data_IF_160990252701
#
_entry.id   IF_160990252701
#
_cell.length_a   1.000
_cell.length_b   1.000
_cell.length_c   1.000
_cell.angle_alpha   90.00
_cell.angle_beta   90.00
_cell.angle_gamma   90.00
#
_symmetry.space_group_name_H-M   'P 1'
#
loop_
_entity.id
_entity.type
_entity.pdbx_description
1 polymer ?
#
# COMPACT_ATOMS: atom_id res chain seq x y z
N UNK A 1 -35.07 -31.23 5.80
CA UNK A 1 -34.07 -30.52 4.99
C UNK A 1 -33.98 -29.44 6.27
N UNK A 2 -32.55 -29.77 6.62
CA UNK A 2 -32.71 -28.73 7.94
C UNK A 2 -32.18 -27.47 7.89
N UNK A 3 -32.62 -26.43 8.12
CA UNK A 3 -32.38 -24.90 7.85
C UNK A 3 -31.28 -24.59 8.61
N UNK A 4 -30.38 -23.84 8.70
CA UNK A 4 -29.05 -23.13 9.42
C UNK A 4 -28.99 -22.04 9.47
N UNK A 5 -29.62 -21.48 10.53
CA UNK A 5 -29.73 -20.02 10.48
C UNK A 5 -28.65 -19.46 11.28
N UNK A 6 -28.30 -17.84 11.28
CA UNK A 6 -27.05 -17.52 12.19
C UNK A 6 -25.61 -17.03 11.46
N UNK A 7 -24.84 -17.43 11.63
CA UNK A 7 -23.32 -17.44 11.60
C UNK A 7 -22.38 -18.68 11.62
N UNK A 8 -21.83 -19.04 11.03
CA UNK A 8 -21.23 -19.93 11.20
C UNK A 8 -19.63 -20.22 10.72
N UNK A 9 -18.82 -20.76 11.38
CA UNK A 9 -17.31 -20.84 10.66
C UNK A 9 -17.30 -21.90 9.35
N UNK A 10 -16.14 -21.50 8.68
CA UNK A 10 -15.37 -22.36 7.41
C UNK A 10 -14.44 -22.18 7.06
N UNK A 11 -13.87 -23.00 6.59
CA UNK A 11 -12.94 -23.41 5.86
C UNK A 11 -12.72 -23.02 4.74
N UNK A 12 -11.63 -21.37 3.97
CA UNK A 12 -12.07 -21.76 2.14
C UNK A 12 -10.72 -22.75 2.05
N UNK A 13 -11.44 -23.58 0.87
CA UNK A 13 -10.79 -24.58 -0.08
C UNK A 13 -10.10 -24.12 -1.30
N UNK A 14 -11.08 -23.60 -2.09
CA UNK A 14 -10.41 -22.48 -3.08
C UNK A 14 -10.66 -21.18 -3.50
N UNK A 15 -10.09 -20.22 -4.26
CA UNK A 15 -9.98 -19.45 -4.39
C UNK A 15 -10.58 -19.17 -5.79
N UNK A 16 -10.28 -20.10 -7.09
CA UNK A 16 -10.45 -20.49 -8.10
C UNK A 16 -11.82 -21.63 -8.74
N UNK A 17 -12.31 -21.61 -10.07
CA UNK A 17 -12.64 -22.83 -10.23
C UNK A 17 -14.16 -22.77 -10.01
N UNK A 18 -15.20 -21.75 -9.08
CA UNK A 18 -16.58 -21.50 -9.93
C UNK A 18 -16.97 -21.89 -11.23
N UNK A 19 -17.72 -23.14 -11.15
CA UNK A 19 -17.86 -23.62 -12.25
C UNK A 19 -19.56 -23.01 -12.73
N UNK A 20 -19.84 -21.28 -12.13
CA UNK A 20 -21.08 -21.12 -12.79
C UNK A 20 -19.93 -19.25 -13.48
N UNK A 21 -18.62 -19.31 -12.63
CA UNK A 21 -17.99 -18.12 -13.26
C UNK A 21 -18.41 -17.03 -12.87
N UNK A 22 -18.79 -16.88 -11.22
CA UNK A 22 -19.42 -16.12 -10.32
C UNK A 22 -18.81 -15.03 -9.68
N UNK A 23 -17.45 -15.52 -10.02
CA UNK A 23 -16.28 -15.13 -8.76
C UNK A 23 -16.67 -15.23 -7.32
N UNK A 24 -17.26 -16.34 -7.13
CA UNK A 24 -17.40 -17.08 -5.44
C UNK A 24 -16.18 -17.83 -5.52
N UNK A 25 -15.69 -18.17 -3.91
CA UNK A 25 -14.59 -19.16 -3.18
C UNK A 25 -15.61 -19.54 -2.77
N UNK A 26 -14.74 -21.02 -2.70
CA UNK A 26 -15.27 -22.53 -2.32
C UNK A 26 -14.93 -22.66 -0.84
N UNK A 27 -15.63 -23.04 0.05
CA UNK A 27 -15.78 -23.11 1.31
C UNK A 27 -16.39 -24.43 2.17
N UNK A 28 -15.79 -25.08 2.88
CA UNK A 28 -15.51 -26.42 3.98
C UNK A 28 -16.61 -25.79 5.05
N UNK A 29 -17.53 -26.39 5.03
CA UNK A 29 -18.14 -26.53 6.67
C UNK A 29 -18.37 -27.18 7.48
N UNK A 30 -16.39 -26.93 8.11
CA UNK A 30 -16.29 -28.15 9.04
C UNK A 30 -17.47 -28.47 10.04
N UNK A 31 -18.18 -27.66 10.55
CA UNK A 31 -18.97 -28.01 11.84
C UNK A 31 -20.27 -28.52 11.68
N UNK A 32 -20.58 -29.42 10.03
CA UNK A 32 -21.55 -29.79 9.41
C UNK A 32 -21.27 -31.00 9.05
N UNK A 33 -21.89 -32.54 9.32
CA UNK A 33 -21.46 -33.58 9.83
C UNK A 33 -21.70 -34.14 8.08
N UNK A 34 -21.14 -34.72 7.66
CA UNK A 34 -21.29 -35.46 5.95
C UNK A 34 -22.67 -36.58 6.56
N UNK A 35 -23.44 -36.64 5.13
CA UNK A 35 -24.62 -37.05 5.01
C UNK A 35 -24.17 -38.81 4.97
N UNK A 36 -23.00 -39.46 4.36
CA UNK A 36 -22.74 -40.48 4.30
C UNK A 36 -21.73 -40.94 4.81
N UNK A 37 -20.81 -40.23 6.33
CA UNK A 37 -19.88 -39.97 7.03
C UNK A 37 -18.22 -40.01 6.51
N UNK A 38 -18.43 -39.08 5.46
CA UNK A 38 -17.19 -38.71 4.18
C UNK A 38 -16.90 -37.58 4.70
N UNK A 39 -16.42 -36.97 3.81
CA UNK A 39 -15.82 -34.75 4.42
C UNK A 39 -16.45 -34.17 4.39
N UNK A 40 -16.48 -33.31 5.63
CA UNK A 40 -17.84 -31.89 5.75
C UNK A 40 -17.84 -31.30 4.30
N UNK A 41 -19.17 -30.95 4.06
CA UNK A 41 -19.50 -30.40 2.34
C UNK A 41 -18.53 -28.79 2.49
N UNK A 42 -19.10 -29.26 1.09
CA UNK A 42 -18.07 -27.78 0.36
C UNK A 42 -19.09 -27.17 -0.17
N UNK A 43 -19.37 -26.31 -0.50
CA UNK A 43 -19.83 -25.28 -1.28
C UNK A 43 -19.10 -23.71 -1.92
N UNK A 44 -19.65 -23.32 -2.88
CA UNK A 44 -19.20 -22.19 -3.88
C UNK A 44 -20.25 -21.13 -2.75
N UNK A 45 -19.37 -19.59 -2.57
CA UNK A 45 -19.30 -18.80 -1.39
C UNK A 45 -19.81 -17.39 -1.86
N UNK A 46 -20.69 -16.55 -1.94
CA UNK A 46 -20.63 -15.45 -2.01
C UNK A 46 -19.49 -14.71 -1.23
N UNK A 47 -18.86 -13.55 -1.89
CA UNK A 47 -17.56 -12.71 -0.60
C UNK A 47 -19.28 -11.39 -0.73
N UNK A 48 -19.08 -11.26 0.61
CA UNK A 48 -19.64 -9.60 0.82
C UNK A 48 -18.75 -8.92 1.28
N UNK A 49 -18.37 -7.77 0.29
CA UNK A 49 -17.94 -6.58 0.52
C UNK A 49 -18.01 -5.69 0.67
N UNK A 50 -17.89 -4.32 1.65
CA UNK A 50 -17.90 -2.93 1.81
C UNK A 50 -18.82 -2.34 0.71
N UNK A 51 -17.75 -2.63 -0.78
CA UNK A 51 -18.47 -2.17 -1.97
C UNK A 51 -17.78 -2.51 -3.01
N UNK A 52 -19.08 -3.47 -4.09
CA UNK A 52 -18.45 -3.72 -5.24
C UNK A 52 -19.50 -3.58 -6.45
N UNK A 53 -19.15 -2.84 -7.46
CA UNK A 53 -19.62 -3.02 -8.70
C UNK A 53 -18.84 -3.13 -9.82
N UNK A 54 -19.78 -3.46 -11.15
CA UNK A 54 -19.02 -3.66 -12.31
C UNK A 54 -17.34 -3.12 -12.23
N UNK A 55 -16.20 -3.65 -12.61
CA UNK A 55 -15.06 -2.93 -12.89
C UNK A 55 -14.58 -2.48 -11.63
N UNK A 56 -15.62 -2.43 -10.05
CA UNK A 56 -14.89 -1.28 -8.79
C UNK A 56 -15.37 -2.15 -7.98
N UNK A 57 -14.35 -1.94 -6.97
CA UNK A 57 -14.92 -2.47 -5.91
C UNK A 57 -13.66 -2.37 -4.15
N UNK A 58 -14.01 -3.26 -3.57
CA UNK A 58 -12.95 -3.11 -2.64
C UNK A 58 -12.56 -4.71 -2.54
N UNK A 59 -11.53 -5.06 -2.77
CA UNK A 59 -11.16 -6.26 -3.30
C UNK A 59 -9.99 -6.86 -2.34
N UNK A 60 -10.67 -7.70 -1.17
CA UNK A 60 -9.28 -8.62 -0.44
C UNK A 60 -9.98 -10.02 0.13
N UNK A 61 -9.30 -11.02 -0.73
CA UNK A 61 -9.77 -12.25 -0.19
C UNK A 61 -9.09 -12.95 0.53
N UNK A 62 -9.77 -13.65 1.67
CA UNK A 62 -8.97 -14.83 2.27
C UNK A 62 -7.97 -15.97 1.56
N UNK A 63 -6.77 -16.20 2.54
CA UNK A 63 -5.85 -17.07 1.76
C UNK A 63 -6.28 -18.97 2.25
N UNK A 64 -6.29 -19.45 1.65
CA UNK A 64 -6.83 -20.89 1.40
C UNK A 64 -6.65 -21.29 2.58
N UNK A 65 -6.84 -22.23 3.10
CA UNK A 65 -7.02 -22.36 4.25
C UNK A 65 -7.64 -21.57 5.23
N UNK A 66 -7.41 -20.31 5.03
CA UNK A 66 -8.38 -19.03 6.65
C UNK A 66 -9.43 -19.56 6.68
N UNK A 67 -9.75 -19.12 8.21
CA UNK A 67 -11.30 -19.84 8.59
C UNK A 67 -11.74 -18.02 8.25
N UNK A 68 -13.18 -18.76 8.30
CA UNK A 68 -14.10 -17.10 7.67
C UNK A 68 -15.55 -17.64 8.22
N UNK A 69 -16.31 -16.57 8.06
CA UNK A 69 -17.61 -16.31 9.01
C UNK A 69 -18.27 -16.58 8.03
N UNK A 70 -19.08 -17.85 7.41
CA UNK A 70 -20.59 -17.46 6.71
C UNK A 70 -22.06 -17.67 7.30
N UNK A 71 -22.90 -17.37 6.33
CA UNK A 71 -24.38 -17.21 6.89
C UNK A 71 -24.75 -17.72 5.13
N UNK A 72 -26.46 -17.66 5.44
CA UNK A 72 -26.76 -18.96 4.38
C UNK A 72 -28.07 -17.97 3.95
N UNK A 73 -28.17 -17.88 2.63
CA UNK A 73 -29.47 -17.19 1.82
C UNK A 73 -30.70 -18.23 2.89
N UNK A 74 -31.65 -17.60 3.51
CA UNK A 74 -32.64 -18.50 4.05
C UNK A 74 -32.51 -19.58 4.70
N UNK A 75 -31.45 -20.03 4.97
CA UNK A 75 -30.60 -20.97 5.94
C UNK A 75 -30.47 -22.58 5.26
N UNK A 76 -29.93 -22.19 3.57
CA UNK A 76 -29.86 -23.24 2.77
C UNK A 76 -28.38 -23.11 2.88
N UNK A 77 -27.98 -24.29 3.39
CA UNK A 77 -26.26 -24.41 2.93
C UNK A 77 -25.51 -24.56 1.83
N UNK A 78 -26.35 -24.83 0.57
CA UNK A 78 -25.38 -24.66 -0.70
C UNK A 78 -25.66 -23.28 -1.05
N UNK A 79 -25.61 -21.89 -0.21
CA UNK A 79 -26.00 -20.83 -0.54
C UNK A 79 -25.65 -19.78 0.44
N UNK A 80 -23.90 -20.06 0.52
CA UNK A 80 -23.36 -19.55 1.64
C UNK A 80 -23.02 -18.22 1.15
N UNK A 81 -22.59 -16.86 1.95
CA UNK A 81 -22.49 -15.63 1.98
C UNK A 81 -21.38 -15.74 3.11
N UNK A 82 -19.65 -15.58 2.30
CA UNK A 82 -18.55 -15.02 3.24
C UNK A 82 -18.71 -13.99 4.05
N UNK A 83 -19.12 -13.43 5.03
CA UNK A 83 -19.05 -11.93 5.59
C UNK A 83 -17.95 -11.30 6.15
N UNK A 84 -16.92 -12.25 6.81
CA UNK A 84 -15.79 -12.26 7.09
C UNK A 84 -14.55 -13.18 7.47
N UNK A 85 -13.76 -12.45 7.91
CA UNK A 85 -11.96 -13.47 8.23
C UNK A 85 -11.99 -13.30 9.61
N UNK A 86 -11.72 -14.26 10.37
CA UNK A 86 -11.41 -14.31 11.63
C UNK A 86 -9.89 -14.58 12.07
N UNK A 87 -9.24 -14.12 13.01
CA UNK A 87 -7.95 -14.51 14.00
C UNK A 87 -8.67 -15.48 14.83
N UNK A 88 -7.97 -16.78 14.41
CA UNK A 88 -8.11 -17.89 15.40
C UNK A 88 -7.21 -18.74 16.35
N UNK A 89 -6.32 -17.88 16.34
CA UNK A 89 -5.36 -18.44 17.31
C UNK A 89 -3.85 -19.06 16.91
N UNK A 90 -4.14 -19.28 15.52
CA UNK A 90 -3.15 -19.97 14.60
C UNK A 90 -2.65 -19.12 14.12
N UNK A 91 -3.46 -18.00 13.42
CA UNK A 91 -3.18 -16.62 12.65
C UNK A 91 -3.44 -15.57 13.67
N UNK A 92 -2.39 -15.06 13.85
CA UNK A 92 -1.95 -13.64 14.55
C UNK A 92 -2.95 -12.40 13.69
N UNK A 93 -3.18 -11.31 14.31
CA UNK A 93 -3.56 -10.05 13.56
C UNK A 93 -1.77 -9.46 13.35
N UNK A 94 -2.26 -8.27 12.57
CA UNK A 94 -0.67 -7.98 12.23
C UNK A 94 -0.09 -7.27 13.24
N UNK A 95 -1.15 -6.76 13.96
CA UNK A 95 -0.76 -5.92 15.56
C UNK A 95 -1.39 -6.79 16.59
N UNK A 96 -0.44 -6.94 17.60
CA UNK A 96 -0.80 -7.14 18.70
C UNK A 96 -1.76 -5.73 19.46
N UNK A 97 -3.14 -6.97 20.24
CA UNK A 97 -4.28 -5.82 20.56
C UNK A 97 -3.91 -5.30 22.24
N UNK A 98 -3.95 -4.12 21.84
CA UNK A 98 -3.74 -3.19 23.18
C UNK A 98 -4.70 -2.26 23.31
N UNK A 99 -4.74 -2.04 24.81
CA UNK A 99 -6.25 -0.81 25.34
C UNK A 99 -5.85 0.33 24.58
N UNK A 100 -4.79 0.43 24.31
CA UNK A 100 -4.57 1.83 23.95
C UNK A 100 -5.50 1.79 22.05
N UNK A 101 -5.14 0.89 21.91
CA UNK A 101 -5.64 0.91 20.18
C UNK A 101 -5.24 2.03 19.21
N UNK A 102 -4.22 2.00 19.82
CA UNK A 102 -3.28 3.18 18.67
C UNK A 102 -3.26 2.74 17.20
N UNK A 103 -2.90 2.16 16.68
CA UNK A 103 -2.56 1.57 15.33
C UNK A 103 -3.66 0.80 14.58
N UNK A 104 -3.61 1.03 12.95
CA UNK A 104 -4.96 0.48 12.31
C UNK A 104 -3.77 0.37 11.20
N UNK A 105 -4.15 -1.04 10.37
CA UNK A 105 -3.76 -1.70 9.84
C UNK A 105 -3.44 -2.61 8.55
N UNK A 106 -3.68 -2.73 7.61
CA UNK A 106 -3.56 -3.09 6.23
C UNK A 106 -2.33 -3.59 5.86
N UNK A 107 -2.14 -5.32 6.02
CA UNK A 107 -0.79 -5.90 5.72
C UNK A 107 -1.53 -6.90 4.80
N UNK A 108 -0.76 -6.89 4.17
CA UNK A 108 -0.22 -7.98 2.73
C UNK A 108 0.24 -9.56 3.47
N UNK A 109 0.00 -10.80 2.36
CA UNK A 109 0.66 -11.75 2.86
C UNK A 109 2.46 -11.84 2.72
N UNK A 110 2.51 -10.61 1.90
CA UNK A 110 4.08 -10.47 1.76
C UNK A 110 4.92 -10.00 2.81
N UNK A 111 3.75 -9.03 3.50
CA UNK A 111 4.20 -7.91 4.26
C UNK A 111 4.42 -6.30 3.98
N UNK A 112 3.42 -6.10 3.04
CA UNK A 112 3.26 -4.65 2.18
C UNK A 112 2.73 -4.59 3.68
N UNK A 113 2.68 -3.18 3.80
CA UNK A 113 1.73 -2.71 5.01
C UNK A 113 1.02 -1.26 4.40
N UNK A 114 -0.20 -0.77 4.79
CA UNK A 114 -0.65 0.45 5.25
C UNK A 114 -0.68 0.80 6.70
N UNK A 115 -0.17 1.35 7.70
CA UNK A 115 -0.41 1.89 9.06
C UNK A 115 -0.75 3.07 8.92
N UNK A 116 -2.01 3.26 9.76
CA UNK A 116 -2.49 4.65 10.73
C UNK A 116 -1.91 4.68 12.31
N UNK A 117 -1.11 5.43 12.70
CA UNK A 117 -0.50 5.45 13.92
C UNK A 117 -1.26 6.32 15.10
N UNK A 118 -2.11 6.47 15.61
CA UNK A 118 -2.95 7.60 16.41
C UNK A 118 -1.87 7.64 17.61
N UNK A 119 -0.60 7.28 17.96
CA UNK A 119 -0.37 7.30 19.38
C UNK A 119 -0.25 8.72 19.52
N UNK A 120 -0.29 9.05 20.83
CA UNK A 120 -0.45 10.36 21.46
C UNK A 120 0.93 11.17 21.23
N UNK A 121 1.34 12.21 20.61
CA UNK A 121 2.28 12.68 20.35
C UNK A 121 3.51 12.13 19.35
N UNK A 122 2.75 11.12 18.43
CA UNK A 122 3.91 10.36 17.54
C UNK A 122 2.42 9.56 16.36
N UNK A 123 1.53 10.31 16.19
CA UNK A 123 0.57 10.82 14.54
C UNK A 123 1.60 10.08 13.49
N UNK A 124 1.61 9.29 13.04
CA UNK A 124 1.54 9.66 11.42
C UNK A 124 0.87 8.13 10.46
N UNK A 125 1.05 8.59 8.88
CA UNK A 125 0.59 7.32 8.20
C UNK A 125 2.00 6.98 7.42
N UNK A 126 2.09 5.61 7.23
CA UNK A 126 3.15 5.27 6.53
C UNK A 126 2.69 3.64 5.83
N UNK A 127 3.36 3.95 4.84
CA UNK A 127 3.15 2.95 3.75
C UNK A 127 4.59 2.20 3.50
N UNK A 128 4.40 0.73 3.56
CA UNK A 128 6.23 0.03 3.64
C UNK A 128 5.68 -1.08 2.99
N UNK A 129 6.99 -1.21 2.23
CA UNK A 129 7.36 -2.67 1.34
C UNK A 129 8.35 -3.17 2.13
N UNK A 130 8.03 -4.90 2.27
CA UNK A 130 9.25 -5.64 2.67
C UNK A 130 10.57 -5.28 2.18
N UNK A 131 10.77 -4.93 0.59
CA UNK A 131 11.95 -4.16 0.18
C UNK A 131 12.76 -2.86 0.75
N UNK A 132 12.43 -2.44 1.80
CA UNK A 132 12.61 -1.17 2.44
C UNK A 132 12.24 0.18 1.89
N UNK A 133 11.36 -0.09 1.49
CA UNK A 133 10.69 1.33 0.62
C UNK A 133 9.50 1.94 1.91
N UNK A 134 9.09 2.85 1.61
CA UNK A 134 8.84 3.71 2.89
C UNK A 134 8.48 5.09 1.99
N UNK A 135 7.07 5.53 2.61
CA UNK A 135 6.19 6.85 2.42
C UNK A 135 5.56 7.26 3.85
N UNK A 136 6.29 8.40 4.45
CA UNK A 136 6.04 8.54 5.82
C UNK A 136 4.98 10.07 6.10
N UNK A 137 4.32 10.06 6.59
CA UNK A 137 3.58 11.39 7.43
C UNK A 137 3.70 11.67 8.73
N UNK A 138 4.19 12.35 9.04
CA UNK A 138 4.95 12.34 10.24
C UNK A 138 4.87 13.58 11.49
N UNK A 139 3.69 13.75 11.87
CA UNK A 139 3.50 15.05 12.79
C UNK A 139 4.18 15.09 14.01
N UNK A 140 4.86 14.51 14.19
CA UNK A 140 5.87 14.52 15.49
C UNK A 140 6.86 14.97 15.03
N UNK A 141 7.58 14.14 13.80
CA UNK A 141 8.71 14.99 12.91
C UNK A 141 8.20 16.41 12.38
N UNK A 142 6.74 16.13 11.85
CA UNK A 142 6.17 17.36 11.09
C UNK A 142 7.42 17.56 9.83
N UNK A 143 7.14 16.79 9.16
CA UNK A 143 7.59 15.72 7.71
C UNK A 143 7.08 14.69 7.06
N UNK A 144 7.41 14.85 5.67
CA UNK A 144 7.02 13.77 4.73
C UNK A 144 7.77 13.18 3.93
N UNK A 145 7.76 11.78 4.20
CA UNK A 145 9.06 11.32 3.57
C UNK A 145 9.04 10.31 2.25
N UNK A 146 9.61 10.20 1.48
CA UNK A 146 9.47 8.78 0.69
C UNK A 146 10.79 8.51 0.62
N UNK A 147 11.55 7.34 1.14
CA UNK A 147 12.25 6.56 1.36
C UNK A 147 12.22 4.98 0.30
N UNK A 148 13.40 4.89 -0.53
CA UNK A 148 14.11 4.04 -1.28
C UNK A 148 15.01 3.30 -0.19
N UNK A 149 14.88 1.98 0.02
CA UNK A 149 16.02 0.92 0.24
C UNK A 149 16.85 1.24 -0.12
N UNK A 150 17.57 1.98 -1.49
CA UNK A 150 18.75 2.07 -1.91
C UNK A 150 19.19 3.45 -1.17
N UNK A 151 18.49 4.26 -0.30
CA UNK A 151 19.14 5.55 0.45
C UNK A 151 18.63 6.74 -0.56
N UNK A 152 17.85 6.59 -2.15
CA UNK A 152 17.27 7.36 -2.76
C UNK A 152 16.07 8.30 -1.30
N UNK A 153 15.89 9.06 -1.28
CA UNK A 153 14.79 10.26 -0.65
C UNK A 153 14.48 11.69 -0.94
N UNK A 154 13.14 11.70 -1.03
CA UNK A 154 12.55 12.83 -0.69
C UNK A 154 12.13 13.23 0.63
N UNK A 155 11.93 14.57 1.05
CA UNK A 155 11.75 15.39 2.20
C UNK A 155 11.60 16.42 2.31
N UNK A 156 10.32 16.58 2.60
CA UNK A 156 9.67 17.66 3.16
C UNK A 156 9.43 18.10 4.47
N UNK A 157 10.12 19.38 4.96
CA UNK A 157 9.82 19.71 6.61
C UNK A 157 9.44 20.43 6.92
N UNK A 158 8.71 20.79 8.28
CA UNK A 158 7.58 21.96 8.41
C UNK A 158 8.44 23.50 8.41
N UNK A 159 9.55 23.36 8.40
CA UNK A 159 10.08 24.71 7.70
C UNK A 159 10.18 25.24 6.10
N UNK A 160 9.25 24.30 5.47
CA UNK A 160 8.57 24.79 4.22
C UNK A 160 10.27 24.13 2.84
N UNK A 161 11.08 23.32 3.36
CA UNK A 161 11.89 23.04 3.01
C UNK A 161 11.64 21.47 1.93
N UNK A 162 12.07 21.65 0.86
CA UNK A 162 11.82 20.39 -0.06
C UNK A 162 14.07 19.87 -0.07
N UNK A 163 14.19 18.65 0.50
CA UNK A 163 15.22 17.84 0.18
C UNK A 163 15.13 16.76 -0.92
N UNK A 164 16.31 16.68 -1.75
CA UNK A 164 16.17 15.33 -2.61
C UNK A 164 17.23 14.94 -2.69
N UNK A 165 17.94 13.32 -2.40
CA UNK A 165 18.90 12.86 -1.80
C UNK A 165 18.98 11.83 -2.68
N UNK A 166 20.16 11.73 -3.74
CA UNK A 166 20.07 10.25 -4.27
C UNK A 166 21.64 9.59 -4.55
N UNK A 167 22.03 8.68 -4.09
CA UNK A 167 23.36 8.09 -4.06
C UNK A 167 24.04 8.17 -5.17
N UNK A 168 23.56 8.44 -6.30
CA UNK A 168 24.09 7.91 -7.80
C UNK A 168 23.20 9.49 -8.79
N UNK A 169 22.34 9.33 -8.96
CA UNK A 169 22.16 10.24 -10.37
C UNK A 169 20.16 10.82 -10.01
N UNK A 170 20.28 12.46 -10.00
CA UNK A 170 18.91 12.68 -10.04
C UNK A 170 18.49 13.38 -11.83
N UNK A 171 17.80 12.47 -12.25
CA UNK A 171 17.89 12.86 -13.86
C UNK A 171 16.31 13.84 -13.80
N UNK A 172 16.23 14.86 -14.91
CA UNK A 172 15.18 15.62 -14.64
C UNK A 172 15.22 15.46 -16.11
N UNK A 173 13.72 15.48 -17.02
CA UNK A 173 13.90 14.94 -18.29
C UNK A 173 12.40 16.26 -18.57
N UNK A 174 13.04 17.66 -19.31
CA UNK A 174 11.13 17.83 -19.54
C UNK A 174 11.45 19.14 -20.51
N UNK A 175 10.32 19.46 -21.15
CA UNK A 175 10.21 20.39 -22.29
C UNK A 175 11.06 21.67 -21.62
N UNK A 176 11.15 21.91 -20.28
CA UNK A 176 11.27 23.20 -20.08
C UNK A 176 11.63 23.03 -18.26
N UNK A 177 12.79 23.92 -17.70
CA UNK A 177 12.76 23.64 -16.25
C UNK A 177 13.14 24.71 -15.88
N UNK A 178 12.17 25.25 -15.13
CA UNK A 178 12.03 26.60 -14.67
C UNK A 178 12.61 26.92 -13.20
N UNK A 179 13.57 27.41 -12.89
CA UNK A 179 14.02 27.92 -11.40
C UNK A 179 14.20 29.27 -10.82
N UNK A 180 12.90 29.31 -10.20
CA UNK A 180 13.02 31.17 -9.74
C UNK A 180 13.64 31.19 -8.00
N UNK A 181 14.02 31.57 -7.98
CA UNK A 181 15.14 31.65 -6.55
C UNK A 181 15.95 33.13 -6.86
N UNK A 182 16.08 33.34 -6.37
CA UNK A 182 17.19 34.79 -5.85
C UNK A 182 18.38 34.13 -5.74
N UNK A 183 19.04 33.13 -5.29
CA UNK A 183 20.09 32.75 -5.40
C UNK A 183 20.11 30.73 -6.09
N UNK A 184 20.73 30.44 -6.81
CA UNK A 184 20.85 28.69 -7.11
C UNK A 184 22.28 28.50 -7.33
N UNK A 185 22.71 27.53 -6.45
CA UNK A 185 24.33 27.51 -5.95
C UNK A 185 25.05 25.67 -6.58
N UNK A 186 25.67 25.95 -7.67
CA UNK A 186 25.83 24.72 -8.17
C UNK A 186 27.45 23.82 -7.67
N UNK A 187 27.48 23.08 -7.21
CA UNK A 187 28.81 22.89 -6.78
C UNK A 187 29.30 21.14 -7.69
N UNK A 188 29.80 21.83 -8.34
CA UNK A 188 30.71 21.03 -9.97
C UNK A 188 31.16 21.81 -10.98
N UNK A 189 30.16 20.86 -12.01
CA UNK A 189 30.45 21.43 -13.24
C UNK A 189 29.17 21.27 -14.34
N UNK A 190 28.65 22.81 -14.85
CA UNK A 190 27.37 22.77 -15.10
C UNK A 190 27.79 22.70 -17.08
N UNK A 191 26.89 21.79 -17.64
CA UNK A 191 27.14 21.72 -19.21
C UNK A 191 25.88 22.13 -19.79
N UNK A 192 25.65 22.86 -19.93
CA UNK A 192 24.72 23.60 -21.33
C UNK A 192 25.12 23.95 -22.44
N UNK A 193 24.24 23.81 -23.37
CA UNK A 193 24.38 24.55 -24.94
C UNK A 193 24.82 25.85 -24.79
N UNK A 194 23.59 26.87 -24.46
CA UNK A 194 24.05 28.26 -24.48
C UNK A 194 23.68 28.60 -23.34
N UNK A 195 24.29 29.43 -22.53
CA UNK A 195 24.14 29.79 -21.35
C UNK A 195 23.66 31.98 -21.75
N UNK A 196 22.91 32.38 -20.92
CA UNK A 196 22.39 33.50 -21.19
C UNK A 196 21.68 33.90 -19.73
N UNK A 197 23.17 35.03 -19.88
CA UNK A 197 23.32 36.14 -18.44
C UNK A 197 22.90 37.22 -18.90
N UNK A 198 21.22 37.98 -18.12
CA UNK A 198 20.95 39.07 -18.05
C UNK A 198 20.98 39.84 -16.66
N UNK A 199 21.61 40.77 -17.21
CA UNK A 199 21.83 42.24 -15.94
C UNK A 199 22.91 41.72 -15.45
N UNK A 200 24.11 40.84 -15.16
CA UNK A 200 25.16 40.49 -14.02
C UNK A 200 26.20 40.23 -14.70
N UNK A 201 26.43 39.90 -16.05
CA UNK A 201 27.64 39.30 -16.31
C UNK A 201 28.11 37.88 -15.67
N UNK A 202 28.89 37.35 -16.20
CA UNK A 202 30.19 35.91 -15.55
C UNK A 202 31.30 36.64 -15.03
N UNK A 203 31.36 36.50 -13.57
CA UNK A 203 32.15 36.60 -12.92
C UNK A 203 33.18 35.33 -12.58
N UNK A 204 34.08 35.12 -13.05
CA UNK A 204 35.07 34.03 -12.84
C UNK A 204 36.99 34.49 -12.51
N UNK A 205 37.47 33.79 -12.05
CA UNK A 205 38.76 33.89 -11.67
C UNK A 205 39.89 33.38 -12.97
N UNK A 206 39.11 32.78 -13.67
CA UNK A 206 39.68 31.86 -14.58
C UNK A 206 38.45 31.61 -15.87
N UNK A 207 37.94 32.51 -16.33
CA UNK A 207 37.19 32.72 -17.51
C UNK A 207 37.83 32.88 -18.40
N UNK A 208 38.29 31.44 -19.47
CA UNK A 208 38.71 32.01 -20.92
C UNK A 208 37.48 31.72 -21.86
N UNK A 209 37.54 32.90 -22.47
CA UNK A 209 36.36 33.36 -24.14
C UNK A 209 36.86 32.37 -24.70
N UNK A 210 35.67 31.66 -25.44
CA UNK A 210 36.32 30.73 -26.63
C UNK A 210 36.38 31.94 -27.97
N UNK A 211 37.11 31.36 -29.14
CA UNK A 211 37.47 32.20 -30.28
C UNK A 211 36.39 32.44 -30.54
N UNK A 212 35.90 34.25 -30.75
CA UNK A 212 34.91 34.53 -31.42
C UNK A 212 34.24 35.54 -30.43
N UNK A 213 34.80 35.67 -29.00
CA UNK A 213 34.74 36.88 -28.25
C UNK A 213 35.78 37.81 -28.21
N UNK A 214 36.29 38.38 -28.42
CA UNK A 214 37.14 39.71 -28.67
C UNK A 214 36.14 40.62 -28.46
N UNK A 215 35.70 41.16 -27.40
CA UNK A 215 35.94 43.01 -27.13
C UNK A 215 36.89 43.94 -26.59
#
# INVERSE_FOLDING_TARGET
MNLHYGLHPATVVALEGDPESRQRIKVRLDWLAATDGGDPPEAWAVIVTPYADADQGFQMLPEVDSTVVVGFLAGHTDHPYVIGSVWNGEADAPERFTDANDKRVIQTRSGSRLEFDDTPGAVAVRISTPGGHEITMDDAGTNIEIAASSGARIELTAAGGVTIEAASTVDVTAAMVTVDAPMSTFNGVVTCDTLIAKGGGVISPMYTPGAGNVW
#
